data_IF_720846339577
#
_entry.id   IF_720846339577
#
_cell.length_a   1.000
_cell.length_b   1.000
_cell.length_c   1.000
_cell.angle_alpha   90.00
_cell.angle_beta   90.00
_cell.angle_gamma   90.00
#
_symmetry.space_group_name_H-M   'P 1'
#
loop_
_entity.id
_entity.type
_entity.pdbx_description
1 polymer ?
#
# COMPACT_ATOMS: atom_id res chain seq x y z
N UNK A 1 20.94 -3.96 14.19
CA UNK A 1 19.77 -4.57 14.60
C UNK A 1 19.56 -4.99 13.23
N UNK A 2 19.28 -6.23 12.95
CA UNK A 2 19.16 -6.40 10.87
C UNK A 2 18.07 -5.94 10.52
N UNK A 3 18.06 -4.97 9.78
CA UNK A 3 16.48 -4.86 9.10
C UNK A 3 16.13 -5.42 8.08
N UNK A 4 16.43 -6.53 8.13
CA UNK A 4 16.31 -7.54 6.96
C UNK A 4 14.78 -8.08 7.02
N UNK A 5 13.96 -8.51 7.99
CA UNK A 5 12.92 -8.72 8.04
C UNK A 5 11.62 -7.53 7.54
N UNK A 6 11.69 -5.95 7.78
CA UNK A 6 11.19 -5.15 7.19
C UNK A 6 11.51 -4.61 5.91
N UNK A 7 13.02 -4.77 5.09
CA UNK A 7 13.25 -4.65 3.81
C UNK A 7 12.35 -5.83 3.02
N UNK A 8 12.62 -7.32 3.63
CA UNK A 8 12.00 -8.14 2.70
C UNK A 8 10.24 -8.05 2.84
N UNK A 9 9.77 -7.59 3.68
CA UNK A 9 8.37 -7.43 3.78
C UNK A 9 7.85 -6.57 2.68
N UNK A 10 8.77 -5.25 3.30
CA UNK A 10 8.64 -3.66 2.17
C UNK A 10 8.99 -4.37 0.61
N UNK A 11 9.87 -5.28 0.32
CA UNK A 11 10.07 -5.52 -0.93
C UNK A 11 8.88 -6.64 -1.32
N UNK A 12 8.27 -7.29 -0.38
CA UNK A 12 7.25 -8.16 -1.26
C UNK A 12 6.12 -7.73 -1.41
N UNK A 13 5.62 -6.58 -0.63
CA UNK A 13 4.77 -5.67 -0.92
C UNK A 13 5.24 -4.79 -2.24
N UNK A 14 6.19 -4.45 -2.73
CA UNK A 14 6.39 -3.78 -3.77
C UNK A 14 6.45 -4.64 -4.92
N UNK A 15 5.89 -5.68 -4.82
CA UNK A 15 5.69 -6.56 -5.65
C UNK A 15 4.39 -7.26 -5.78
N UNK A 16 3.57 -7.36 -4.92
CA UNK A 16 2.30 -7.83 -5.00
C UNK A 16 1.52 -6.98 -5.31
N UNK A 17 1.51 -5.39 -5.26
CA UNK A 17 0.74 -4.28 -5.05
C UNK A 17 -0.02 -4.09 -6.20
N UNK A 18 1.19 -4.39 -7.52
CA UNK A 18 1.14 -3.85 -8.85
C UNK A 18 -0.07 -4.87 -9.38
N UNK A 19 -0.02 -6.21 -8.86
CA UNK A 19 -0.97 -7.47 -9.70
C UNK A 19 -2.45 -7.39 -9.03
N UNK A 20 -2.86 -6.38 -7.85
CA UNK A 20 -4.03 -6.75 -7.13
C UNK A 20 -5.21 -6.48 -8.57
N UNK A 21 -4.64 -5.75 -9.78
CA UNK A 21 -5.39 -4.66 -10.22
C UNK A 21 -6.98 -6.33 -10.87
N UNK A 22 -5.85 -7.43 -11.13
CA UNK A 22 -6.31 -8.76 -12.20
C UNK A 22 -7.38 -9.02 -11.13
N UNK A 23 -7.05 -9.57 -9.58
CA UNK A 23 -8.07 -10.19 -9.09
C UNK A 23 -7.17 -10.01 -7.53
N UNK A 24 -8.43 -9.28 -6.62
CA UNK A 24 -7.87 -9.65 -4.72
C UNK A 24 -8.43 -10.59 -4.64
N UNK A 25 -7.64 -11.32 -4.07
CA UNK A 25 -7.44 -12.65 -2.80
C UNK A 25 -8.15 -12.36 -1.53
N UNK A 26 -7.68 -11.00 -0.93
CA UNK A 26 -8.58 -9.95 0.39
C UNK A 26 -8.78 -9.01 -0.35
N UNK A 27 -9.76 -8.21 -0.04
CA UNK A 27 -10.31 -7.35 -0.32
C UNK A 27 -9.16 -6.04 -0.08
N UNK A 28 -9.59 -4.77 -0.56
CA UNK A 28 -8.62 -3.42 -0.70
C UNK A 28 -8.43 -2.86 0.75
N UNK A 29 -9.38 -3.02 1.86
CA UNK A 29 -8.98 -2.55 2.98
C UNK A 29 -7.77 -3.49 3.98
N UNK A 30 -7.55 -5.12 3.57
CA UNK A 30 -6.61 -5.80 4.28
C UNK A 30 -5.28 -5.25 3.37
N UNK A 31 -5.41 -4.83 2.58
CA UNK A 31 -4.07 -4.45 1.54
C UNK A 31 -3.32 -2.85 2.22
N UNK A 32 -4.58 -2.19 2.37
CA UNK A 32 -4.36 -0.78 2.90
C UNK A 32 -3.30 -0.74 4.21
N UNK A 33 -4.53 -1.91 5.11
CA UNK A 33 -3.82 -2.06 6.51
C UNK A 33 -2.10 -2.97 6.65
N UNK A 34 -1.73 -3.44 5.79
CA UNK A 34 -0.53 -4.12 5.32
C UNK A 34 0.26 -2.98 5.08
N UNK A 35 -0.03 -2.02 4.52
CA UNK A 35 0.82 -0.91 3.95
C UNK A 35 1.33 -0.12 5.15
N UNK A 36 -0.08 0.30 5.63
CA UNK A 36 0.00 0.81 6.69
C UNK A 36 0.80 0.33 8.27
N UNK A 37 0.65 -0.95 8.44
CA UNK A 37 1.47 -1.65 9.28
C UNK A 37 3.44 -1.40 8.88
N UNK A 38 3.59 -1.26 7.63
CA UNK A 38 4.97 -0.38 7.80
C UNK A 38 5.36 0.90 7.89
N UNK A 39 4.36 1.69 8.57
CA UNK A 39 4.90 2.88 9.23
C UNK A 39 4.95 2.99 10.06
N UNK A 40 6.25 3.80 11.02
CA UNK A 40 7.01 3.56 11.96
C UNK A 40 5.67 3.80 13.15
N UNK A 41 5.63 2.91 13.74
CA UNK A 41 4.49 3.96 15.33
C UNK A 41 6.08 5.03 15.96
N UNK A 42 7.12 4.28 16.15
CA UNK A 42 8.50 4.96 17.06
C UNK A 42 9.19 4.14 16.53
N UNK A 43 9.89 4.53 15.72
CA UNK A 43 11.12 3.92 15.12
C UNK A 43 12.08 4.71 13.78
N UNK A 44 13.26 4.19 14.35
CA UNK A 44 14.31 5.14 13.11
C UNK A 44 14.64 3.59 11.70
N UNK A 45 13.55 4.21 10.66
CA UNK A 45 13.85 3.40 9.73
C UNK A 45 14.90 3.32 8.93
N UNK A 46 15.11 2.57 7.72
CA UNK A 46 16.13 2.37 6.88
C UNK A 46 16.07 3.44 5.80
N UNK A 47 17.25 4.21 5.58
CA UNK A 47 17.19 5.08 4.33
C UNK A 47 16.67 4.64 3.67
N UNK A 48 15.85 5.64 2.65
CA UNK A 48 14.76 5.28 1.70
C UNK A 48 13.38 4.85 2.09
N UNK A 49 13.21 4.22 3.17
CA UNK A 49 11.73 3.37 3.23
C UNK A 49 10.75 4.18 3.67
N UNK A 50 10.68 5.06 4.08
CA UNK A 50 9.21 6.49 3.96
C UNK A 50 9.61 6.71 2.03
N UNK A 51 10.63 7.25 1.55
CA UNK A 51 10.06 6.86 0.04
C UNK A 51 9.13 5.56 -0.36
N UNK A 52 9.70 4.74 0.20
CA UNK A 52 9.10 3.53 -0.52
C UNK A 52 8.40 3.25 -0.17
N UNK A 53 7.07 3.37 1.11
CA UNK A 53 6.39 2.99 1.72
C UNK A 53 5.64 4.01 0.98
N UNK A 54 5.60 5.62 0.90
CA UNK A 54 5.35 6.64 -0.30
C UNK A 54 4.39 5.78 -1.15
N UNK A 55 5.56 6.05 -2.21
CA UNK A 55 5.12 5.46 -3.79
C UNK A 55 4.35 4.34 -3.68
N UNK A 56 4.66 2.95 -2.73
CA UNK A 56 3.70 1.98 -2.61
C UNK A 56 2.16 2.41 -2.36
N UNK A 57 2.49 3.06 -1.26
CA UNK A 57 0.14 3.54 -1.02
C UNK A 57 0.02 4.24 -2.13
N UNK A 58 0.75 5.39 -2.99
CA UNK A 58 0.47 5.94 -3.89
C UNK A 58 -0.20 5.08 -5.52
N UNK A 59 1.00 3.84 -5.70
CA UNK A 59 0.29 2.78 -6.44
C UNK A 59 -0.63 2.27 -5.93
N UNK A 60 -1.33 1.72 -4.41
CA UNK A 60 -2.06 1.30 -4.05
C UNK A 60 -3.42 1.62 -4.17
N UNK A 61 -3.42 3.39 -4.11
CA UNK A 61 -4.40 3.98 -4.46
C UNK A 61 -5.34 3.91 -5.64
N UNK A 62 -3.74 4.35 -6.74
CA UNK A 62 -4.27 4.37 -7.97
C UNK A 62 -5.19 3.07 -8.75
N UNK A 63 -4.56 2.05 -7.80
CA UNK A 63 -5.06 0.58 -8.59
C UNK A 63 -6.94 0.72 -7.83
N UNK A 64 -6.93 0.93 -6.67
CA UNK A 64 -8.36 0.56 -5.62
C UNK A 64 -9.20 1.90 -6.30
N UNK A 65 -8.69 3.20 -6.78
CA UNK A 65 -9.89 3.98 -7.52
C UNK A 65 -9.38 3.04 -9.25
N UNK A 66 -9.24 2.42 -9.38
CA UNK A 66 -8.98 2.38 -10.84
C UNK A 66 -10.50 0.86 -10.84
N UNK A 67 -10.59 -0.01 -9.52
CA UNK A 67 -10.92 -0.76 -9.30
C UNK A 67 -12.10 -0.58 -8.98
N UNK A 68 -12.66 0.43 -8.13
CA UNK A 68 -13.76 0.97 -7.60
C UNK A 68 -14.08 2.27 -8.23
N UNK A 69 -14.79 2.39 -9.61
CA UNK A 69 -14.81 3.78 -10.13
C UNK A 69 -16.27 4.30 -9.45
N UNK A 70 -16.90 3.81 -8.35
CA UNK A 70 -17.93 4.42 -7.66
C UNK A 70 -18.03 5.36 -6.92
N UNK A 71 -16.73 5.04 -6.19
CA UNK A 71 -16.40 6.02 -5.26
C UNK A 71 -15.89 7.42 -5.56
N UNK A 72 -15.88 7.37 -7.27
CA UNK A 72 -15.96 9.33 -7.60
C UNK A 72 -16.94 9.88 -8.09
N UNK A 73 -17.92 8.97 -7.84
CA UNK A 73 -19.26 9.56 -8.84
C UNK A 73 -20.35 9.99 -7.50
N UNK A 74 -19.79 9.52 -6.28
CA UNK A 74 -20.64 10.07 -5.16
C UNK A 74 -20.27 10.81 -4.30
N UNK A 75 -19.42 12.04 -4.87
CA UNK A 75 -18.71 13.43 -4.46
C UNK A 75 -19.72 14.50 -5.58
N UNK A 76 -20.15 13.95 -5.91
CA UNK A 76 -20.98 14.87 -6.85
C UNK A 76 -22.69 15.50 -6.76
N UNK A 77 -23.16 14.41 -5.61
CA UNK A 77 -24.06 14.51 -4.86
C UNK A 77 -24.53 14.94 -3.90
N UNK A 78 -24.24 16.38 -3.56
CA UNK A 78 -25.26 16.78 -2.01
C UNK A 78 -25.02 18.13 -2.26
#
# INVERSE_FOLDING_TARGET
MSNYPFESDLAHLEQIIPFLVSAPPLGWPYWRRRILSLSPIEGRLPAGSVQRIGRLMDVFEKIERKASPDAATTATAR
#
